data_IF_393746363176
#
_entry.id   IF_393746363176
#
_cell.length_a   1.000
_cell.length_b   1.000
_cell.length_c   1.000
_cell.angle_alpha   90.00
_cell.angle_beta   90.00
_cell.angle_gamma   90.00
#
_symmetry.space_group_name_H-M   'P 1'
#
loop_
_entity.id
_entity.type
_entity.pdbx_description
1 polymer ?
#
# COMPACT_ATOMS: atom_id res chain seq x y z
N UNK A 1 8.19 20.37 3.09
CA UNK A 1 7.67 19.66 1.82
C UNK A 1 8.02 18.28 1.58
N UNK A 2 7.24 17.41 1.43
CA UNK A 2 7.26 15.84 0.92
C UNK A 2 7.95 15.35 -0.47
N UNK A 3 7.32 15.98 -1.51
CA UNK A 3 7.62 15.74 -3.02
C UNK A 3 6.94 17.01 -3.83
N UNK A 4 7.27 17.34 -5.13
CA UNK A 4 7.16 18.44 -5.49
C UNK A 4 6.41 17.45 -7.16
N UNK A 5 4.85 17.68 -7.23
CA UNK A 5 4.43 16.75 -8.10
C UNK A 5 4.01 17.70 -9.43
N UNK A 6 4.39 17.71 -10.94
CA UNK A 6 4.48 18.27 -11.94
C UNK A 6 3.31 17.33 -13.09
N UNK A 7 2.55 18.00 -13.49
CA UNK A 7 1.76 17.58 -14.92
C UNK A 7 2.66 17.80 -15.94
N UNK A 8 2.73 16.51 -16.32
CA UNK A 8 3.69 16.72 -17.60
C UNK A 8 2.41 16.44 -18.89
N UNK A 9 1.18 16.74 -19.14
CA UNK A 9 0.36 16.49 -19.92
C UNK A 9 -0.26 15.13 -20.34
N UNK A 10 -0.90 14.89 -21.49
CA UNK A 10 -0.98 13.11 -21.55
C UNK A 10 -1.60 12.21 -20.26
N UNK A 11 -2.51 13.73 -19.43
CA UNK A 11 -2.70 13.03 -17.69
C UNK A 11 -1.77 11.83 -17.13
N UNK A 12 -0.59 12.53 -17.53
CA UNK A 12 0.61 12.24 -15.99
C UNK A 12 1.42 13.50 -15.63
N UNK A 13 1.73 12.48 -14.76
CA UNK A 13 2.65 13.37 -13.63
C UNK A 13 3.62 12.60 -13.27
N UNK A 14 4.83 14.01 -13.00
CA UNK A 14 5.87 13.47 -12.38
C UNK A 14 6.01 13.61 -10.83
N UNK A 15 6.24 12.58 -9.93
CA UNK A 15 6.41 12.97 -8.38
C UNK A 15 7.88 12.72 -8.20
N UNK A 16 8.69 14.12 -7.60
CA UNK A 16 9.84 14.16 -7.09
C UNK A 16 10.03 13.85 -5.90
N UNK A 17 10.42 12.92 -4.90
CA UNK A 17 10.87 12.83 -3.47
C UNK A 17 12.16 13.82 -3.21
N UNK A 18 11.87 14.58 -1.97
CA UNK A 18 12.74 15.71 -1.42
C UNK A 18 14.34 14.68 -1.37
N UNK A 19 14.51 12.83 -1.23
CA UNK A 19 15.56 12.78 -1.19
C UNK A 19 16.02 12.88 -2.74
N UNK A 20 15.58 12.72 -3.69
CA UNK A 20 15.70 12.75 -5.32
C UNK A 20 15.18 11.99 -5.95
N UNK A 21 14.15 10.62 -5.38
CA UNK A 21 13.73 9.29 -5.81
C UNK A 21 12.57 10.12 -6.64
N UNK A 22 11.97 9.45 -7.96
CA UNK A 22 11.02 10.05 -8.61
C UNK A 22 10.04 8.75 -9.50
N UNK A 23 9.04 8.96 -9.29
CA UNK A 23 8.05 8.42 -9.89
C UNK A 23 6.84 9.20 -10.98
N UNK A 24 6.40 8.34 -12.08
CA UNK A 24 5.85 8.87 -12.83
C UNK A 24 4.19 8.62 -12.80
N UNK A 25 3.36 8.99 -12.99
CA UNK A 25 1.97 8.45 -12.57
C UNK A 25 1.39 8.43 -14.09
N UNK A 26 0.41 7.40 -14.51
CA UNK A 26 -0.86 7.94 -15.41
C UNK A 26 -2.13 7.16 -15.42
N UNK A 27 -3.24 7.87 -15.94
CA UNK A 27 -4.07 8.02 -15.57
C UNK A 27 -4.53 6.03 -15.84
N UNK A 28 -5.91 5.98 -15.29
CA UNK A 28 -5.87 4.32 -15.62
C UNK A 28 -6.59 3.59 -16.87
N UNK A 29 -6.50 3.14 -17.60
CA UNK A 29 -7.89 2.42 -18.68
C UNK A 29 -8.60 2.82 -18.64
N UNK A 30 -9.62 2.50 -17.35
CA UNK A 30 -10.95 2.86 -17.20
C UNK A 30 -11.21 4.36 -17.01
N UNK A 31 -10.25 5.16 -17.25
CA UNK A 31 -10.44 6.73 -16.90
C UNK A 31 -9.73 7.12 -17.70
N UNK A 32 -9.65 7.16 -18.99
CA UNK A 32 -8.82 7.88 -20.08
C UNK A 32 -7.49 7.69 -20.44
N UNK A 33 -7.19 7.14 -19.08
CA UNK A 33 -5.22 6.79 -19.74
C UNK A 33 -4.68 5.53 -20.34
N UNK A 34 -3.94 5.41 -20.26
CA UNK A 34 -3.13 4.37 -21.14
C UNK A 34 -2.86 3.30 -20.15
N UNK A 35 -2.62 3.42 -18.64
CA UNK A 35 -2.30 2.28 -17.75
C UNK A 35 -0.76 2.24 -17.73
N UNK A 36 0.33 2.92 -18.40
CA UNK A 36 1.23 2.40 -18.25
C UNK A 36 2.53 2.58 -17.02
N UNK A 37 1.75 3.27 -16.50
CA UNK A 37 2.35 3.68 -14.98
C UNK A 37 1.71 3.28 -13.75
N UNK A 38 1.60 3.22 -12.21
CA UNK A 38 0.51 3.77 -11.31
C UNK A 38 0.00 5.01 -11.45
N UNK A 39 -1.52 4.62 -11.13
CA UNK A 39 -2.51 5.31 -11.11
C UNK A 39 -2.17 6.48 -9.76
N UNK A 40 -2.90 7.38 -9.81
CA UNK A 40 -2.46 7.96 -8.26
C UNK A 40 -3.31 7.03 -7.10
N UNK A 41 -4.22 6.39 -7.47
CA UNK A 41 -5.38 5.64 -6.78
C UNK A 41 -4.33 4.43 -6.79
N UNK A 42 -4.01 3.81 -7.78
CA UNK A 42 -2.97 2.82 -7.20
C UNK A 42 -1.69 2.92 -6.18
N UNK A 43 -1.39 4.42 -6.22
CA UNK A 43 -0.38 4.52 -4.75
C UNK A 43 -0.94 4.51 -3.95
N UNK A 44 -2.11 4.94 -3.61
CA UNK A 44 -2.67 5.09 -2.37
C UNK A 44 -3.11 3.76 -1.90
N UNK A 45 -3.69 2.84 -3.05
CA UNK A 45 -3.50 1.53 -2.44
C UNK A 45 -2.22 0.33 -2.33
N UNK A 46 -1.26 0.89 -3.02
CA UNK A 46 -0.21 -0.01 -2.90
C UNK A 46 0.98 0.74 -1.19
N UNK A 47 0.28 1.91 -1.06
CA UNK A 47 0.92 2.29 -0.09
C UNK A 47 0.42 1.80 1.57
N UNK A 48 -1.05 1.53 1.19
CA UNK A 48 -1.35 0.82 2.30
C UNK A 48 -0.21 -0.08 2.18
N UNK A 49 -0.10 -1.33 1.45
CA UNK A 49 0.44 -2.26 1.75
C UNK A 49 1.99 -2.15 2.16
N UNK A 50 2.44 -1.33 1.32
CA UNK A 50 4.23 -1.37 1.93
C UNK A 50 4.15 -0.61 3.26
N UNK A 51 3.26 0.07 3.88
CA UNK A 51 3.26 0.88 5.49
C UNK A 51 2.72 -0.53 6.13
N UNK A 52 1.97 -1.31 5.91
CA UNK A 52 1.65 -2.69 6.33
C UNK A 52 3.60 -3.40 6.86
N UNK A 53 3.81 -3.93 5.89
CA UNK A 53 5.40 -4.37 5.64
C UNK A 53 5.98 -4.00 6.30
N UNK A 54 5.97 -1.67 6.23
CA UNK A 54 7.34 -1.16 7.25
C UNK A 54 7.17 -1.50 8.53
N UNK A 55 5.68 -1.20 9.24
CA UNK A 55 5.23 -1.08 10.78
C UNK A 55 5.63 -2.78 11.21
N UNK A 56 5.50 -4.00 10.36
CA UNK A 56 5.49 -4.98 11.02
C UNK A 56 7.19 -5.56 11.28
N UNK A 57 8.11 -4.73 9.41
CA UNK A 57 9.57 -5.19 10.39
C UNK A 57 10.17 -4.01 11.27
N UNK A 58 9.53 -3.15 11.55
CA UNK A 58 9.74 -2.07 12.71
C UNK A 58 9.90 -2.92 13.96
N UNK A 59 8.34 -3.11 14.00
CA UNK A 59 7.87 -4.58 14.69
C UNK A 59 8.72 -5.49 15.70
N UNK A 60 9.02 -5.91 14.03
CA UNK A 60 9.90 -7.45 14.54
C UNK A 60 11.77 -7.14 14.76
N UNK A 61 12.27 -5.97 14.31
CA UNK A 61 13.16 -5.15 14.66
C UNK A 61 13.57 -4.56 16.08
N UNK A 62 12.44 -4.79 16.57
CA UNK A 62 12.39 -3.80 18.00
C UNK A 62 12.41 -5.12 19.00
N UNK A 63 12.11 -5.96 18.21
CA UNK A 63 11.44 -7.08 19.51
C UNK A 63 12.88 -8.20 19.47
N UNK A 64 13.77 -8.10 18.26
CA UNK A 64 14.50 -9.06 17.27
C UNK A 64 14.02 -10.07 17.03
N UNK A 65 12.78 -10.20 16.40
CA UNK A 65 12.09 -11.15 15.86
C UNK A 65 12.49 -11.06 14.26
N UNK A 66 13.09 -12.35 13.70
CA UNK A 66 13.93 -12.42 12.19
C UNK A 66 12.68 -12.48 11.45
N UNK A 67 12.61 -11.27 9.83
CA UNK A 67 11.60 -11.33 9.25
C UNK A 67 12.10 -11.14 8.14
N UNK A 68 12.19 -12.62 7.35
CA UNK A 68 12.64 -12.63 6.47
C UNK A 68 12.39 -12.74 4.88
N UNK A 69 10.92 -12.81 4.97
CA UNK A 69 10.01 -12.57 3.82
C UNK A 69 8.59 -12.27 3.27
N UNK A 70 8.10 -11.03 2.95
CA UNK A 70 6.58 -10.97 2.61
C UNK A 70 6.32 -10.40 1.48
N UNK A 71 5.15 -11.00 0.68
CA UNK A 71 4.73 -10.62 -0.34
C UNK A 71 3.10 -10.50 -0.10
N UNK A 72 3.10 -9.13 -0.93
CA UNK A 72 1.50 -8.62 -0.47
C UNK A 72 1.05 -7.97 -1.87
N UNK A 73 -0.42 -8.89 -2.35
CA UNK A 73 -0.67 -9.12 -3.63
C UNK A 73 -1.66 -7.53 -3.22
N UNK A 74 -1.68 -6.75 -4.20
CA UNK A 74 -2.90 -5.63 -3.64
C UNK A 74 -3.87 -5.05 -4.83
N UNK A 75 -5.50 -5.72 -4.82
CA UNK A 75 -6.76 -5.46 -5.16
C UNK A 75 -7.09 -3.82 -4.63
N UNK A 76 -6.95 -3.20 -5.47
CA UNK A 76 -7.91 -1.76 -5.42
C UNK A 76 -9.28 -2.15 -6.20
N UNK A 77 -10.12 -1.80 -5.30
CA UNK A 77 -12.00 -1.68 -5.79
C UNK A 77 -12.19 -0.32 -5.72
N UNK A 78 -12.81 0.49 -7.42
CA UNK A 78 -13.41 1.35 -7.15
C UNK A 78 -14.65 1.72 -7.25
N UNK A 79 -15.82 2.72 -6.66
CA UNK A 79 -16.64 2.74 -6.35
C UNK A 79 -17.44 4.02 -7.19
N UNK A 80 -18.52 3.89 -7.45
CA UNK A 80 -18.71 5.45 -8.88
C UNK A 80 -19.64 6.13 -7.78
N UNK A 81 -20.28 7.31 -7.93
CA UNK A 81 -21.13 8.77 -7.69
C UNK A 81 -20.65 9.31 -6.23
N UNK A 82 -19.74 9.61 -6.14
CA UNK A 82 -18.37 9.72 -6.45
C UNK A 82 -17.61 8.58 -6.99
N UNK A 83 -16.42 8.42 -7.88
CA UNK A 83 -15.45 7.68 -8.11
C UNK A 83 -14.57 8.17 -7.10
N UNK A 84 -14.32 6.81 -6.46
CA UNK A 84 -13.59 6.72 -5.16
C UNK A 84 -13.17 5.24 -5.11
N UNK A 85 -11.75 5.30 -4.37
CA UNK A 85 -11.73 3.58 -3.80
C UNK A 85 -12.61 3.26 -2.62
N UNK A 86 -13.46 2.30 -3.05
CA UNK A 86 -14.36 1.76 -2.28
C UNK A 86 -13.81 0.57 -1.05
N UNK A 87 -12.42 -0.07 -1.78
CA UNK A 87 -12.01 -1.36 -0.50
C UNK A 87 -10.90 -1.47 -1.43
N UNK A 88 -9.84 -2.18 -0.44
CA UNK A 88 -8.90 -2.49 -0.56
C UNK A 88 -8.29 -3.44 0.07
N UNK A 89 -8.00 -5.06 -0.91
CA UNK A 89 -8.13 -6.16 -0.33
C UNK A 89 -6.15 -6.40 -0.43
N UNK A 90 -5.51 -6.86 0.53
CA UNK A 90 -4.67 -6.84 0.25
C UNK A 90 -4.04 -8.81 1.03
N UNK A 91 -3.72 -9.59 -0.19
CA UNK A 91 -3.07 -10.82 -0.09
C UNK A 91 -2.13 -10.90 0.44
N UNK A 92 -1.84 -10.98 1.83
CA UNK A 92 -0.20 -11.40 2.55
C UNK A 92 0.38 -12.61 2.21
N UNK A 93 1.58 -12.90 1.83
CA UNK A 93 2.39 -14.53 1.83
C UNK A 93 3.53 -13.95 3.20
N UNK A 94 3.16 -15.07 4.53
CA UNK A 94 4.39 -14.78 5.48
C UNK A 94 5.33 -15.86 5.14
N UNK A 95 4.93 -16.98 4.21
CA UNK A 95 5.55 -18.30 4.44
C UNK A 95 7.17 -18.32 3.85
N UNK A 96 7.68 -18.89 4.75
CA UNK A 96 9.29 -19.05 4.72
C UNK A 96 9.45 -18.06 5.78
N UNK A 97 9.01 -17.56 7.02
CA UNK A 97 9.10 -16.97 8.40
C UNK A 97 8.81 -18.26 9.24
N UNK A 98 9.72 -17.92 10.71
CA UNK A 98 9.46 -19.16 11.69
C UNK A 98 8.59 -18.64 12.43
N UNK A 99 7.52 -18.20 12.82
CA UNK A 99 7.09 -17.33 13.94
C UNK A 99 6.05 -18.66 14.30
N UNK A 100 5.76 -18.38 15.64
CA UNK A 100 4.50 -19.43 16.44
C UNK A 100 2.97 -18.45 16.20
N UNK A 101 1.80 -18.95 16.48
CA UNK A 101 1.10 -18.47 15.77
C UNK A 101 0.72 -17.42 17.08
N UNK A 102 1.22 -17.18 18.38
CA UNK A 102 1.11 -16.05 19.07
C UNK A 102 2.01 -14.98 18.90
N UNK A 103 2.86 -15.32 18.10
CA UNK A 103 3.72 -13.79 17.58
C UNK A 103 3.58 -13.39 16.29
N UNK A 104 2.81 -14.47 15.35
CA UNK A 104 2.17 -14.19 13.92
C UNK A 104 0.60 -13.21 14.61
N UNK A 105 0.31 -13.64 15.47
CA UNK A 105 -1.36 -12.44 15.66
C UNK A 105 -0.80 -11.58 16.51
N UNK A 106 0.65 -11.24 17.09
CA UNK A 106 1.00 -9.38 17.30
C UNK A 106 1.63 -9.16 16.09
N UNK A 107 2.23 -9.66 15.84
CA UNK A 107 2.55 -9.08 14.26
C UNK A 107 1.61 -8.48 13.20
N UNK A 108 0.55 -9.03 13.18
CA UNK A 108 -0.84 -8.95 12.22
C UNK A 108 -1.12 -8.00 12.62
N UNK A 109 -1.39 -7.79 14.35
CA UNK A 109 -2.18 -6.76 14.87
C UNK A 109 -1.07 -5.21 15.22
N UNK A 110 -0.03 -5.35 14.61
CA UNK A 110 0.79 -4.21 14.39
C UNK A 110 0.80 -3.70 12.86
N UNK A 111 0.50 -4.59 12.06
CA UNK A 111 0.49 -4.05 10.73
C UNK A 111 -0.61 -3.47 10.46
N UNK A 112 -1.67 -3.81 10.69
CA UNK A 112 -3.39 -3.28 10.27
C UNK A 112 -3.11 -2.27 11.36
N UNK A 113 -2.64 -1.50 12.31
CA UNK A 113 -2.82 0.02 12.77
C UNK A 113 -1.51 0.46 12.34
N UNK A 114 -0.88 0.48 11.17
CA UNK A 114 -0.16 1.10 9.83
C UNK A 114 -0.93 2.32 9.94
N UNK A 115 0.45 3.80 9.69
CA UNK A 115 -0.46 5.06 9.79
C UNK A 115 -1.46 5.07 8.45
N UNK A 116 -1.11 4.50 7.17
CA UNK A 116 -1.74 4.39 6.49
C UNK A 116 -3.63 4.09 6.46
N UNK A 117 -3.18 2.65 7.12
CA UNK A 117 -4.82 2.05 7.71
C UNK A 117 -5.47 3.08 8.31
N UNK A 118 -4.70 3.47 9.38
CA UNK A 118 -5.41 4.23 10.19
C UNK A 118 -6.33 5.88 9.49
N UNK A 119 -5.21 6.28 8.41
CA UNK A 119 -5.79 6.79 7.79
C UNK A 119 -7.25 6.77 7.03
N UNK A 120 -7.08 5.38 6.42
CA UNK A 120 -8.26 5.28 5.32
C UNK A 120 -9.03 4.65 5.66
N UNK A 121 -9.09 4.05 7.17
CA UNK A 121 -10.14 2.79 7.66
C UNK A 121 -11.71 3.31 7.79
N UNK A 122 -11.51 4.64 7.73
CA UNK A 122 -13.27 4.81 8.12
C UNK A 122 -13.70 5.47 6.40
N UNK A 123 -13.07 5.70 5.41
CA UNK A 123 -13.66 5.89 3.98
C UNK A 123 -13.47 4.31 3.09
N UNK A 124 -12.36 3.24 3.32
CA UNK A 124 -12.10 2.83 2.50
C UNK A 124 -12.19 1.32 3.10
N UNK A 125 -12.91 0.19 3.04
CA UNK A 125 -13.14 -0.77 3.86
C UNK A 125 -11.86 -1.86 3.19
N UNK A 126 -10.88 -2.20 3.94
CA UNK A 126 -9.77 -2.82 4.01
C UNK A 126 -10.31 -4.30 4.58
N UNK A 127 -9.74 -5.20 3.40
CA UNK A 127 -9.85 -6.59 3.76
C UNK A 127 -8.09 -7.12 3.69
N UNK A 128 -7.86 -8.00 4.66
CA UNK A 128 -6.45 -8.79 4.54
C UNK A 128 -6.67 -10.19 4.70
N UNK A 129 -6.16 -10.59 3.76
CA UNK A 129 -6.24 -12.10 3.41
C UNK A 129 -4.49 -12.69 4.00
N UNK A 130 -4.81 -13.73 4.33
CA UNK A 130 -3.31 -14.18 4.67
C UNK A 130 -3.31 -15.79 4.54
N UNK A 131 -1.72 -15.83 3.82
CA UNK A 131 -1.42 -17.41 3.46
C UNK A 131 -0.36 -17.96 4.51
#
# INVERSE_FOLDING_TARGET
MTSIVTYEGSLRTTCVHTAGEQITTDAPLDNHGMGAYFSPTDLVATALASCFLTIIGIYCEEREIPFTFARVEVEKIMASNPRRISDIHLSIDFRGNDWDEKTLTKIIAAGKACPVAITLKDQVNIEYHFK
#
